data_IF_452872748054
#
_entry.id   IF_452872748054
#
_cell.length_a   1.000
_cell.length_b   1.000
_cell.length_c   1.000
_cell.angle_alpha   90.00
_cell.angle_beta   90.00
_cell.angle_gamma   90.00
#
_symmetry.space_group_name_H-M   'P 1'
#
loop_
_entity.id
_entity.type
_entity.pdbx_description
1 polymer ?
#
# COMPACT_ATOMS: atom_id res chain seq x y z
N UNK A 1 1.61 -8.36 -9.92
CA UNK A 1 0.32 -8.02 -9.40
C UNK A 1 0.97 -6.71 -8.16
N UNK A 2 -0.69 -6.27 -7.85
CA UNK A 2 -0.38 -5.19 -6.72
C UNK A 2 -1.42 -5.36 -5.91
N UNK A 3 -1.23 -5.88 -4.69
CA UNK A 3 -2.33 -5.94 -3.43
C UNK A 3 -2.55 -4.60 -3.04
N UNK A 4 -3.89 -4.02 -2.73
CA UNK A 4 -4.04 -2.92 -2.41
C UNK A 4 -5.11 -3.47 -0.99
N UNK A 5 -4.64 -2.56 0.46
CA UNK A 5 -5.34 -3.09 1.75
C UNK A 5 -5.34 -4.44 2.32
N UNK A 6 -4.46 -5.14 1.74
CA UNK A 6 -4.02 -6.60 2.43
C UNK A 6 -2.58 -6.93 1.70
N UNK A 7 -2.00 -7.91 2.51
CA UNK A 7 -0.96 -8.89 2.16
C UNK A 7 -0.06 -8.69 3.11
N UNK A 8 -0.07 -7.72 3.80
CA UNK A 8 1.28 -8.11 4.55
C UNK A 8 1.60 -9.07 5.18
N UNK A 9 0.64 -9.40 5.92
CA UNK A 9 0.48 -11.23 6.91
C UNK A 9 0.25 -12.09 5.64
N UNK A 10 0.01 -11.75 4.32
CA UNK A 10 0.20 -12.75 3.20
C UNK A 10 1.46 -13.61 2.61
N UNK A 11 2.23 -14.10 3.52
CA UNK A 11 3.45 -14.85 3.15
C UNK A 11 3.46 -15.52 2.31
N UNK A 12 2.67 -16.90 2.85
CA UNK A 12 2.24 -18.27 1.98
C UNK A 12 1.46 -17.95 0.52
N UNK A 13 0.86 -16.64 0.69
CA UNK A 13 -0.13 -16.40 -0.66
C UNK A 13 1.33 -15.41 -1.93
N UNK A 14 2.09 -14.26 -1.30
CA UNK A 14 2.96 -14.23 -1.93
C UNK A 14 3.81 -15.28 -2.70
N UNK A 15 4.40 -15.82 -1.73
CA UNK A 15 5.26 -17.22 -2.03
C UNK A 15 4.36 -17.79 -2.95
N UNK A 16 3.43 -17.98 -2.92
CA UNK A 16 2.86 -19.40 -4.28
C UNK A 16 2.67 -18.21 -5.37
N UNK A 17 2.45 -17.04 -5.30
CA UNK A 17 1.97 -16.66 -6.72
C UNK A 17 3.07 -16.18 -7.07
N UNK A 18 4.45 -15.75 -6.28
CA UNK A 18 6.13 -16.03 -6.81
C UNK A 18 6.61 -17.26 -7.52
N UNK A 19 6.00 -18.39 -7.28
CA UNK A 19 6.30 -19.88 -7.83
C UNK A 19 5.52 -19.77 -9.18
N UNK A 20 4.39 -18.65 -9.10
CA UNK A 20 3.67 -18.92 -10.76
C UNK A 20 4.24 -17.88 -12.01
N UNK A 21 4.97 -17.30 -11.14
CA UNK A 21 6.33 -16.50 -12.00
C UNK A 21 5.21 -14.81 -12.03
N UNK A 22 4.62 -14.58 -10.68
CA UNK A 22 3.78 -13.52 -10.78
C UNK A 22 5.26 -12.54 -9.98
N UNK A 23 5.38 -11.33 -9.81
CA UNK A 23 6.10 -10.41 -9.67
C UNK A 23 4.63 -9.59 -8.79
N UNK A 24 4.68 -9.77 -7.37
CA UNK A 24 3.93 -9.09 -6.44
C UNK A 24 4.71 -7.94 -5.74
N UNK A 25 3.40 -6.90 -5.52
CA UNK A 25 3.96 -5.42 -4.92
C UNK A 25 2.96 -5.43 -4.03
N UNK A 26 3.22 -5.58 -2.69
CA UNK A 26 2.48 -5.14 -0.98
C UNK A 26 2.19 -3.76 -1.40
N UNK A 27 0.92 -3.52 -1.25
CA UNK A 27 0.42 -2.42 -0.50
C UNK A 27 -0.65 -2.67 0.79
N UNK A 28 -0.05 -1.76 1.78
CA UNK A 28 -0.83 -2.31 3.12
C UNK A 28 -0.90 -1.35 4.28
N UNK A 29 -2.00 -1.37 5.34
CA UNK A 29 -1.65 -0.36 6.57
C UNK A 29 -1.87 -1.52 7.72
N UNK A 30 -1.99 -2.51 7.47
CA UNK A 30 -2.20 -3.41 8.82
C UNK A 30 -0.79 -3.90 9.49
N UNK A 31 -0.93 -3.96 10.81
CA UNK A 31 0.50 -4.48 11.40
C UNK A 31 1.19 -5.37 10.97
N UNK A 32 2.28 -4.97 10.99
CA UNK A 32 3.50 -6.22 10.67
C UNK A 32 3.74 -7.06 11.31
N UNK A 33 4.06 -8.41 10.97
CA UNK A 33 4.60 -9.66 11.77
C UNK A 33 6.11 -9.27 11.83
N UNK A 34 6.95 -10.16 12.43
CA UNK A 34 8.53 -10.22 12.14
C UNK A 34 8.71 -10.50 11.27
N UNK A 35 7.76 -11.26 10.17
CA UNK A 35 8.55 -11.91 8.42
C UNK A 35 7.98 -11.25 7.74
N UNK A 36 8.45 -10.13 7.16
CA UNK A 36 7.32 -9.53 5.78
C UNK A 36 7.09 -10.75 4.79
N UNK A 37 6.14 -10.64 3.88
CA UNK A 37 6.23 -11.12 2.69
C UNK A 37 7.50 -11.16 1.74
N UNK A 38 7.48 -11.93 1.07
CA UNK A 38 8.87 -11.96 -0.21
C UNK A 38 8.34 -11.57 -0.93
N UNK A 39 7.51 -10.26 -1.37
CA UNK A 39 7.75 -9.82 -2.30
C UNK A 39 8.57 -8.76 -3.43
N UNK A 40 8.27 -8.23 -4.52
CA UNK A 40 9.10 -7.38 -4.92
C UNK A 40 9.50 -6.13 -4.07
N UNK A 41 8.08 -5.31 -3.81
CA UNK A 41 8.25 -4.46 -2.64
C UNK A 41 6.99 -4.42 -1.90
N UNK A 42 7.21 -4.03 -0.61
CA UNK A 42 6.05 -3.95 0.40
C UNK A 42 6.19 -2.86 1.23
N UNK A 43 4.84 -1.81 0.80
CA UNK A 43 4.63 -0.78 1.17
C UNK A 43 3.62 -0.99 2.42
N UNK A 44 4.12 -0.43 3.50
CA UNK A 44 3.34 -0.31 5.03
C UNK A 44 4.16 0.46 5.52
N UNK A 45 3.03 1.74 6.06
CA UNK A 45 3.93 2.48 6.98
C UNK A 45 3.95 2.01 8.61
N UNK A 46 3.69 0.98 8.83
CA UNK A 46 3.81 0.17 10.12
C UNK A 46 5.18 -0.10 10.35
N UNK A 47 5.54 -0.95 8.96
CA UNK A 47 7.26 -1.04 9.04
C UNK A 47 7.67 -0.65 9.97
N UNK A 48 8.88 -1.27 10.57
CA UNK A 48 9.39 -1.31 11.55
C UNK A 48 10.93 -0.07 10.83
N UNK A 49 10.64 -0.41 9.74
CA UNK A 49 12.15 0.36 8.50
C UNK A 49 11.32 1.87 8.27
N UNK A 50 10.17 1.80 7.96
CA UNK A 50 9.01 2.92 7.57
C UNK A 50 9.59 4.01 7.90
N UNK A 51 10.29 5.46 7.42
CA UNK A 51 10.28 6.76 7.84
C UNK A 51 9.16 7.42 7.74
N UNK A 52 8.39 7.20 7.02
CA UNK A 52 6.93 8.27 6.90
C UNK A 52 6.30 8.09 8.25
N UNK A 53 6.30 9.58 8.62
CA UNK A 53 5.81 9.95 9.70
C UNK A 53 4.24 9.84 10.11
N UNK A 54 3.52 9.70 9.21
CA UNK A 54 2.10 9.34 9.70
C UNK A 54 1.45 7.95 9.25
N UNK A 55 1.20 7.07 10.31
CA UNK A 55 1.48 6.15 10.77
C UNK A 55 -0.41 4.97 10.40
N UNK A 56 -1.53 6.28 10.38
CA UNK A 56 -2.65 5.94 10.67
C UNK A 56 -3.19 6.24 8.64
N UNK A 57 -2.60 6.01 7.72
CA UNK A 57 -2.79 5.84 6.11
C UNK A 57 -3.78 4.76 6.22
N UNK A 58 -5.31 4.87 6.38
CA UNK A 58 -5.83 3.61 5.44
C UNK A 58 -5.62 2.87 4.40
N UNK A 59 -5.73 1.84 4.17
CA UNK A 59 -5.06 1.07 2.63
C UNK A 59 -5.86 1.97 1.52
N UNK A 60 -6.82 2.56 1.58
CA UNK A 60 -6.67 3.76 -0.22
C UNK A 60 -5.88 4.82 0.53
N UNK A 61 -5.27 5.12 1.40
CA UNK A 61 -4.64 6.39 1.46
C UNK A 61 -3.19 5.50 0.90
N UNK A 62 -2.49 4.83 1.36
CA UNK A 62 -1.49 4.09 0.72
C UNK A 62 -1.29 4.19 -0.61
N UNK A 63 -2.32 3.90 -1.66
CA UNK A 63 -3.03 3.47 -2.75
C UNK A 63 -2.74 4.63 -3.50
N UNK A 64 -3.33 5.56 -3.01
CA UNK A 64 -3.06 7.38 -3.57
C UNK A 64 -1.61 7.48 -3.41
N UNK A 65 -0.57 7.29 -2.54
CA UNK A 65 0.47 7.59 -2.81
C UNK A 65 1.27 7.24 -3.32
N UNK A 66 0.90 5.60 -3.87
CA UNK A 66 1.53 4.88 -4.89
C UNK A 66 1.14 5.59 -6.42
N UNK A 67 -0.15 5.94 -6.43
CA UNK A 67 -0.79 6.84 -7.54
C UNK A 67 -0.01 8.02 -7.88
N UNK A 68 0.54 8.62 -6.78
CA UNK A 68 1.01 9.93 -6.74
C UNK A 68 2.80 9.96 -6.95
N UNK A 69 3.37 8.70 -6.84
CA UNK A 69 4.67 8.44 -6.78
C UNK A 69 4.90 8.37 -8.24
N UNK A 70 3.84 7.48 -8.61
CA UNK A 70 3.52 6.80 -10.40
C UNK A 70 3.41 7.76 -11.38
N UNK A 71 2.55 8.61 -11.07
CA UNK A 71 2.58 9.97 -11.76
C UNK A 71 3.48 11.30 -11.81
N UNK A 72 4.66 11.00 -10.85
CA UNK A 72 5.31 12.09 -10.86
C UNK A 72 5.03 13.49 -10.24
N UNK A 73 6.09 14.10 -10.01
CA UNK A 73 6.05 15.66 -9.39
C UNK A 73 4.54 16.33 -10.23
N UNK A 74 5.28 16.34 -11.83
CA UNK A 74 3.53 17.50 -12.33
C UNK A 74 2.68 17.18 -12.59
N UNK A 75 2.69 15.84 -11.87
CA UNK A 75 0.80 15.22 -12.42
C UNK A 75 0.22 15.19 -11.12
N UNK A 76 1.27 15.63 -9.66
CA UNK A 76 0.19 15.26 -8.29
C UNK A 76 -0.92 16.12 -8.17
N UNK A 77 -1.25 17.19 -8.22
CA UNK A 77 -1.82 17.67 -8.07
C UNK A 77 -3.31 17.45 -8.51
N UNK A 78 -3.13 17.56 -10.16
CA UNK A 78 -4.42 16.93 -10.68
C UNK A 78 -4.85 15.28 -10.44
N UNK A 79 -3.69 14.48 -10.23
CA UNK A 79 -4.35 12.97 -9.76
C UNK A 79 -5.03 13.44 -8.33
N UNK A 80 -4.46 14.15 -7.40
CA UNK A 80 -4.85 14.02 -6.00
C UNK A 80 -6.23 14.82 -6.08
N UNK A 81 -6.33 15.58 -6.88
CA UNK A 81 -7.72 16.01 -7.02
C UNK A 81 -8.66 15.09 -7.90
N UNK A 82 -8.54 14.48 -8.60
CA UNK A 82 -8.85 13.47 -9.30
C UNK A 82 -9.64 11.98 -8.02
N UNK A 83 -8.74 11.71 -7.25
CA UNK A 83 -8.83 10.19 -6.47
C UNK A 83 -9.02 10.41 -5.16
N UNK A 84 -9.16 12.46 -4.22
CA UNK A 84 -8.99 12.56 -3.09
C UNK A 84 -10.42 12.31 -2.24
N UNK A 85 -11.46 12.45 -3.17
CA UNK A 85 -12.59 11.60 -2.50
C UNK A 85 -12.86 10.37 -2.29
N UNK A 86 -12.58 9.37 -3.08
CA UNK A 86 -12.00 8.05 -2.62
C UNK A 86 -11.43 7.54 -1.92
N UNK A 87 -10.20 8.33 -1.53
CA UNK A 87 -9.50 8.30 -0.31
C UNK A 87 -10.11 8.73 1.10
N UNK A 88 -10.82 9.45 1.25
CA UNK A 88 -11.39 10.10 2.00
C UNK A 88 -12.66 8.98 2.35
N UNK A 89 -13.84 9.00 1.43
CA UNK A 89 -14.56 7.99 1.78
C UNK A 89 -13.97 6.51 2.28
N UNK A 90 -13.05 5.77 1.78
CA UNK A 90 -11.85 4.88 2.47
C UNK A 90 -11.40 5.34 3.33
N UNK A 91 -10.91 6.26 4.37
CA UNK A 91 -10.34 6.36 5.81
C UNK A 91 -11.22 6.80 6.33
N UNK A 92 -12.42 7.58 6.03
CA UNK A 92 -13.50 7.62 6.94
C UNK A 92 -14.46 6.22 7.10
N UNK A 93 -14.66 5.17 6.10
CA UNK A 93 -15.18 3.53 6.20
C UNK A 93 -14.23 3.15 7.33
N UNK A 94 -12.64 3.03 7.16
CA UNK A 94 -12.30 2.34 7.89
C UNK A 94 -12.10 2.60 9.32
N UNK A 95 -12.55 3.99 9.92
CA UNK A 95 -12.56 4.69 10.68
C UNK A 95 -10.90 4.64 11.26
N UNK A 96 -10.26 5.38 10.41
CA UNK A 96 -9.02 5.77 10.16
C UNK A 96 -8.88 7.47 10.80
#
# INVERSE_FOLDING_TARGET
>A
MVTVDCGITGNDEVEYAASLGMDVVVTDHHECKEDLPHAVAVVDPHRPDCPYPFKHLAGVGVALKLVLALGGESREDALFARYCTLAAIGTIADVM
#
